data_IF_873045600362
#
_entry.id   IF_873045600362
#
_cell.length_a   1.000
_cell.length_b   1.000
_cell.length_c   1.000
_cell.angle_alpha   90.00
_cell.angle_beta   90.00
_cell.angle_gamma   90.00
#
_symmetry.space_group_name_H-M   'P 1'
#
loop_
_entity.id
_entity.type
_entity.pdbx_description
1 polymer ?
#
# COMPACT_ATOMS: atom_id res chain seq x y z
N UNK A 1 4.99 -4.75 0.13
CA UNK A 1 3.63 -4.75 -0.60
C UNK A 1 2.94 -5.86 -0.04
N UNK A 2 1.54 -5.90 -0.54
CA UNK A 2 0.73 -6.57 0.17
C UNK A 2 -0.72 -7.30 -0.57
N UNK A 3 -1.18 -8.25 -1.04
CA UNK A 3 -2.33 -9.06 -1.31
C UNK A 3 -3.06 -9.15 -0.73
N UNK A 4 -4.53 -9.32 -1.14
CA UNK A 4 -5.42 -9.97 -0.46
C UNK A 4 -6.04 -11.24 -0.47
N UNK A 5 -7.06 -11.76 0.14
CA UNK A 5 -7.83 -12.76 -0.46
C UNK A 5 -8.61 -13.05 -1.46
N UNK A 6 -7.79 -13.73 -2.91
CA UNK A 6 -8.41 -13.82 -4.01
C UNK A 6 -9.99 -13.60 -4.06
N UNK A 7 -10.59 -12.89 -4.68
CA UNK A 7 -12.34 -12.75 -5.30
C UNK A 7 -12.74 -12.20 -6.15
N UNK A 8 -14.23 -12.38 -6.60
CA UNK A 8 -14.66 -11.44 -7.58
C UNK A 8 -15.23 -10.59 -7.18
N UNK A 9 -15.16 -9.71 -6.25
CA UNK A 9 -15.88 -8.73 -5.75
C UNK A 9 -16.10 -7.54 -6.63
N UNK A 10 -17.31 -7.14 -7.80
CA UNK A 10 -16.71 -6.00 -8.61
C UNK A 10 -17.21 -4.80 -7.86
N UNK A 11 -17.40 -4.59 -6.65
CA UNK A 11 -17.18 -3.20 -5.90
C UNK A 11 -15.62 -2.97 -5.74
N UNK A 12 -14.59 -3.80 -6.23
CA UNK A 12 -13.37 -3.31 -5.69
C UNK A 12 -12.75 -3.64 -7.37
N UNK A 13 -11.29 -3.24 -7.63
CA UNK A 13 -10.54 -3.09 -8.83
C UNK A 13 -9.53 -4.56 -8.79
N UNK A 14 -10.09 -5.62 -10.00
CA UNK A 14 -8.94 -6.83 -9.56
C UNK A 14 -9.63 -7.84 -8.57
N UNK A 15 -8.93 -8.64 -8.64
CA UNK A 15 -8.95 -10.05 -7.72
C UNK A 15 -8.55 -9.99 -6.50
N UNK A 16 -8.14 -8.72 -5.75
CA UNK A 16 -6.83 -8.70 -4.41
C UNK A 16 -5.54 -8.79 -4.84
N UNK A 17 -4.88 -9.45 -6.16
CA UNK A 17 -3.66 -9.60 -6.30
C UNK A 17 -3.29 -8.29 -7.19
N UNK A 18 -1.89 -8.32 -6.86
CA UNK A 18 -0.81 -6.76 -7.57
C UNK A 18 -1.16 -7.62 -9.75
N UNK A 19 -1.18 -6.59 -10.40
CA UNK A 19 -1.30 -6.97 -12.06
C UNK A 19 -0.54 -7.44 -12.30
N UNK A 20 -0.69 -8.62 -12.94
CA UNK A 20 1.22 -9.58 -13.52
C UNK A 20 0.77 -9.13 -14.99
N UNK A 21 -0.03 -9.27 -15.48
CA UNK A 21 -0.31 -8.85 -17.20
C UNK A 21 -1.38 -7.42 -17.52
N UNK A 22 -0.62 -6.73 -18.58
CA UNK A 22 -1.85 -6.01 -19.07
C UNK A 22 -3.48 -6.46 -19.69
N UNK A 23 -4.30 -5.57 -18.68
CA UNK A 23 -6.01 -6.01 -18.60
C UNK A 23 -6.23 -4.95 -18.74
N UNK A 24 -8.26 -4.81 -19.95
CA UNK A 24 -8.66 -4.14 -20.41
C UNK A 24 -7.90 -3.66 -21.39
N UNK A 25 -8.44 -1.85 -21.55
CA UNK A 25 -7.96 -1.49 -22.70
C UNK A 25 -6.59 -1.11 -23.46
N UNK A 26 -6.14 -1.69 -24.49
CA UNK A 26 -4.10 -1.43 -24.94
C UNK A 26 -4.36 -0.28 -25.43
N UNK A 27 -3.49 0.11 -25.02
CA UNK A 27 -2.91 1.70 -25.23
C UNK A 27 -2.04 1.64 -26.24
N UNK A 28 -2.18 0.84 -27.08
CA UNK A 28 -0.86 0.20 -28.19
C UNK A 28 0.63 0.27 -27.49
N UNK A 29 1.14 0.89 -28.39
CA UNK A 29 2.70 0.64 -27.89
C UNK A 29 3.73 1.42 -26.55
N UNK A 30 2.81 2.46 -26.20
CA UNK A 30 3.49 2.69 -24.52
C UNK A 30 2.33 2.92 -23.37
N UNK A 31 2.80 2.00 -22.48
CA UNK A 31 2.19 1.64 -21.72
C UNK A 31 3.00 2.53 -20.19
N UNK A 32 2.10 3.49 -19.18
CA UNK A 32 2.44 3.93 -18.37
C UNK A 32 2.62 3.27 -17.63
N UNK A 33 3.44 3.10 -16.76
CA UNK A 33 3.15 2.01 -15.49
C UNK A 33 3.09 0.23 -15.60
N UNK A 34 3.35 -0.45 -16.81
CA UNK A 34 3.16 -1.78 -17.10
C UNK A 34 3.33 -2.72 -16.07
N UNK A 35 2.55 -3.79 -16.16
CA UNK A 35 2.67 -5.17 -15.47
C UNK A 35 4.38 -5.84 -16.04
N UNK A 36 4.51 -6.17 -14.85
CA UNK A 36 4.10 -6.70 -13.71
C UNK A 36 4.59 -5.87 -12.58
N UNK A 37 3.33 -5.25 -11.49
CA UNK A 37 3.27 -4.83 -10.66
C UNK A 37 4.17 -5.78 -9.35
N UNK A 38 5.32 -5.78 -9.61
CA UNK A 38 6.11 -6.55 -8.66
C UNK A 38 7.34 -5.88 -7.87
N UNK A 39 8.14 -6.49 -6.93
CA UNK A 39 8.84 -6.07 -6.27
C UNK A 39 10.05 -4.81 -7.06
N UNK A 40 10.42 -5.51 -8.18
CA UNK A 40 11.41 -4.44 -9.61
C UNK A 40 10.28 -3.23 -9.85
N UNK A 41 9.05 -2.97 -10.11
CA UNK A 41 8.45 -2.17 -10.34
C UNK A 41 8.50 -1.07 -9.15
N UNK A 42 8.17 -0.98 -8.08
CA UNK A 42 7.83 -0.39 -6.71
C UNK A 42 9.44 0.16 -6.49
N UNK A 43 10.45 -0.50 -6.81
CA UNK A 43 11.67 -0.33 -6.63
C UNK A 43 11.95 0.38 -8.27
N UNK A 44 11.41 0.81 -8.87
CA UNK A 44 11.64 1.23 -9.94
C UNK A 44 10.91 2.56 -9.42
N UNK A 45 9.81 2.84 -8.53
CA UNK A 45 8.71 3.96 -7.85
C UNK A 45 9.66 4.49 -7.21
N UNK A 46 10.53 4.06 -6.25
CA UNK A 46 11.42 4.72 -5.65
C UNK A 46 12.46 5.31 -6.09
N UNK A 47 12.93 4.68 -7.20
CA UNK A 47 13.67 5.28 -7.61
C UNK A 47 13.59 6.57 -8.75
N UNK A 48 12.49 6.90 -8.78
CA UNK A 48 11.53 7.96 -9.46
C UNK A 48 11.48 9.14 -8.31
N UNK A 49 11.36 8.45 -7.34
CA UNK A 49 10.34 9.51 -6.35
C UNK A 49 12.03 10.44 -5.84
N UNK A 50 13.26 9.23 -5.56
CA UNK A 50 14.44 10.01 -5.64
C UNK A 50 15.06 10.94 -6.71
N UNK A 51 14.68 10.54 -7.74
CA UNK A 51 14.87 11.63 -9.01
C UNK A 51 14.50 12.87 -8.76
N UNK A 52 13.39 12.28 -8.59
CA UNK A 52 12.10 13.88 -8.38
C UNK A 52 12.92 14.77 -7.35
N UNK A 53 13.23 14.48 -6.04
CA UNK A 53 13.57 15.07 -5.54
C UNK A 53 15.24 15.26 -5.09
N UNK A 54 15.51 14.41 -5.54
CA UNK A 54 17.65 15.18 -5.79
C UNK A 54 17.55 16.55 -6.99
N UNK A 55 16.03 16.14 -8.38
CA UNK A 55 15.87 17.35 -9.24
C UNK A 55 15.67 18.92 -8.87
N UNK A 56 14.13 18.60 -7.55
CA UNK A 56 13.46 19.59 -7.36
C UNK A 56 14.12 19.92 -6.25
N UNK A 57 14.97 19.71 -5.57
CA UNK A 57 15.82 20.53 -4.36
C UNK A 57 17.80 20.49 -4.78
N UNK A 58 17.71 20.96 -6.51
CA UNK A 58 19.21 21.19 -6.64
C UNK A 58 20.11 20.38 -5.98
N UNK A 59 19.64 19.11 -5.98
CA UNK A 59 20.76 17.80 -5.07
C UNK A 59 20.85 17.77 -3.16
N UNK A 60 20.09 18.89 -2.88
CA UNK A 60 20.42 18.77 -1.83
C UNK A 60 19.73 18.42 -0.61
N UNK A 61 18.28 17.10 -1.27
CA UNK A 61 17.43 16.27 -1.00
C UNK A 61 17.28 14.82 -1.67
N UNK A 62 17.12 13.90 -0.76
CA UNK A 62 16.80 12.57 -1.60
C UNK A 62 16.50 11.25 -0.64
N UNK A 63 16.92 10.27 -1.18
CA UNK A 63 16.39 9.40 -0.49
C UNK A 63 17.60 8.23 -0.27
N UNK A 64 17.72 7.86 0.76
CA UNK A 64 18.80 6.42 1.07
C UNK A 64 18.72 5.49 0.35
N UNK A 65 18.83 5.18 -1.51
CA UNK A 65 18.73 4.19 -2.14
C UNK A 65 19.67 3.05 -1.46
N UNK A 66 20.45 2.86 -0.50
CA UNK A 66 21.31 1.86 -0.24
C UNK A 66 20.24 1.19 0.84
N UNK A 67 20.26 2.03 1.89
CA UNK A 67 18.99 1.66 3.04
C UNK A 67 17.56 1.62 3.15
N UNK A 68 16.86 1.93 1.90
CA UNK A 68 15.63 1.68 1.26
C UNK A 68 15.36 0.08 0.87
N UNK A 69 14.35 -0.30 1.02
CA UNK A 69 14.29 -1.72 0.92
C UNK A 69 12.39 -1.45 0.59
N UNK A 70 12.04 -2.71 -0.75
CA UNK A 70 10.89 -3.03 -1.29
C UNK A 70 10.74 -4.26 -0.42
N UNK A 71 9.97 -4.74 0.36
CA UNK A 71 9.38 -5.78 0.89
C UNK A 71 8.70 -6.48 0.51
N UNK A 72 8.61 -7.86 -0.04
CA UNK A 72 9.42 -8.91 0.67
C UNK A 72 10.32 -8.30 -0.77
N UNK A 73 11.89 -9.33 0.25
CA UNK A 73 12.85 -9.01 -1.03
C UNK A 73 12.57 -10.67 -2.13
N UNK A 74 12.18 -11.12 -1.94
CA UNK A 74 12.13 -12.09 -3.36
C UNK A 74 10.20 -11.70 -3.72
N UNK A 75 10.38 -12.14 -5.12
CA UNK A 75 9.34 -11.27 -6.03
C UNK A 75 7.79 -12.19 -5.45
N UNK A 76 7.99 -12.32 -4.69
CA UNK A 76 6.57 -12.54 -3.92
C UNK A 76 5.77 -11.73 -3.01
N UNK A 77 4.40 -11.98 -2.15
CA UNK A 77 3.87 -10.58 -1.99
C UNK A 77 3.27 -11.17 -0.64
N UNK A 78 3.34 -10.01 0.59
CA UNK A 78 2.74 -10.76 2.01
C UNK A 78 1.14 -10.63 1.43
N UNK A 79 0.47 -11.81 1.86
CA UNK A 79 -0.68 -12.27 1.45
C UNK A 79 -1.73 -11.03 3.32
N UNK A 80 -2.66 -10.67 2.94
CA UNK A 80 -3.76 -10.00 4.06
C UNK A 80 -4.60 -11.19 4.38
N UNK A 81 -5.56 -11.50 5.85
CA UNK A 81 -6.58 -12.38 5.84
C UNK A 81 -7.52 -12.08 5.27
N UNK A 82 -8.23 -10.78 5.30
CA UNK A 82 -9.15 -10.48 4.34
C UNK A 82 -9.28 -10.07 2.74
N UNK A 83 -10.40 -9.87 2.71
CA UNK A 83 -10.39 -9.08 1.13
C UNK A 83 -10.34 -7.91 0.78
N UNK A 84 -9.99 -7.09 -0.03
CA UNK A 84 -9.85 -6.18 -0.33
C UNK A 84 -11.01 -5.01 0.42
N UNK A 85 -12.01 -4.82 -0.39
CA UNK A 85 -13.03 -4.58 0.42
C UNK A 85 -13.60 -4.50 1.93
N UNK A 86 -13.04 -5.84 2.83
CA UNK A 86 -12.97 -5.46 4.44
C UNK A 86 -12.26 -4.08 4.47
N UNK A 87 -11.36 -3.94 3.82
CA UNK A 87 -10.57 -2.73 4.52
C UNK A 87 -11.23 -1.40 4.63
N UNK A 88 -12.09 -1.14 3.15
CA UNK A 88 -12.77 -0.14 3.00
C UNK A 88 -14.19 -0.16 2.23
N UNK A 89 -15.25 -0.99 3.36
CA UNK A 89 -16.56 -1.22 2.83
C UNK A 89 -17.41 0.75 2.69
N UNK A 90 -18.09 -0.24 1.71
CA UNK A 90 -19.23 1.22 1.30
C UNK A 90 -19.69 2.11 2.03
N UNK A 91 -20.06 3.06 2.44
CA UNK A 91 -20.69 3.86 3.23
C UNK A 91 -20.89 4.01 4.43
N UNK A 92 -19.37 3.41 4.93
CA UNK A 92 -19.00 3.18 6.26
C UNK A 92 -17.71 3.94 6.76
N UNK A 93 -17.74 5.02 6.73
CA UNK A 93 -16.77 5.85 6.71
C UNK A 93 -16.26 5.80 7.68
N UNK A 94 -16.66 6.00 9.39
CA UNK A 94 -16.13 5.45 10.21
C UNK A 94 -15.81 4.29 10.10
N UNK A 95 -16.15 3.29 10.14
CA UNK A 95 -15.75 1.75 10.29
C UNK A 95 -14.27 1.89 9.28
N UNK A 96 -14.29 2.11 7.81
CA UNK A 96 -13.21 2.38 7.05
C UNK A 96 -11.96 2.87 7.95
N UNK A 97 -12.09 4.36 8.12
CA UNK A 97 -11.19 4.77 8.85
C UNK A 97 -10.51 3.84 10.34
N UNK A 98 -10.73 3.21 10.56
CA UNK A 98 -10.79 1.89 11.46
C UNK A 98 -9.91 0.84 11.12
N UNK A 99 -10.93 0.44 9.89
CA UNK A 99 -10.06 -0.74 8.93
C UNK A 99 -8.83 -0.38 8.05
N UNK A 100 -8.71 0.84 7.95
CA UNK A 100 -7.03 1.26 7.18
C UNK A 100 -6.61 1.05 8.46
N UNK A 101 -6.21 1.63 9.18
CA UNK A 101 -5.63 1.30 10.87
C UNK A 101 -5.00 -0.41 10.48
N UNK A 102 -6.26 -1.09 10.74
CA UNK A 102 -5.85 -2.71 10.69
C UNK A 102 -5.59 -3.22 9.11
N UNK A 103 -5.74 -2.59 8.24
CA UNK A 103 -4.62 -2.95 7.28
C UNK A 103 -3.69 -2.52 7.48
N UNK A 104 -2.94 -1.50 7.78
CA UNK A 104 -1.56 -1.10 8.60
C UNK A 104 -0.65 -1.90 8.71
N UNK A 105 -1.37 -1.99 10.48
CA UNK A 105 -1.34 -3.04 11.02
C UNK A 105 -1.21 -4.54 10.83
N UNK A 106 -1.65 -5.16 9.86
CA UNK A 106 -1.89 -6.16 9.55
C UNK A 106 -0.53 -6.57 8.61
N UNK A 107 -0.33 -5.66 7.84
CA UNK A 107 0.76 -5.14 6.85
C UNK A 107 1.92 -5.31 7.72
N UNK A 108 2.28 -4.51 8.72
CA UNK A 108 2.97 -4.71 9.02
C UNK A 108 3.91 -5.89 10.25
N UNK A 109 2.89 -6.14 10.52
CA UNK A 109 2.48 -7.86 11.68
C UNK A 109 2.84 -8.89 10.92
N UNK A 110 2.37 -9.14 8.95
CA UNK A 110 2.59 -10.02 8.31
C UNK A 110 4.03 -10.16 7.79
N UNK A 111 4.62 -9.06 8.03
CA UNK A 111 5.83 -8.33 7.31
C UNK A 111 7.19 -9.02 8.34
N UNK A 112 6.80 -8.60 9.65
CA UNK A 112 7.52 -8.98 10.62
C UNK A 112 7.38 -10.71 10.80
N UNK A 113 6.35 -10.83 10.90
CA UNK A 113 6.46 -12.60 10.98
C UNK A 113 7.17 -13.31 9.87
N UNK A 114 6.99 -13.20 8.75
CA UNK A 114 7.83 -13.45 7.21
C UNK A 114 9.19 -13.30 7.36
N UNK A 115 9.97 -11.84 7.14
CA UNK A 115 10.91 -11.15 7.06
C UNK A 115 11.69 -11.13 8.46
N UNK A 116 10.96 -11.11 9.56
CA UNK A 116 11.59 -10.56 10.53
C UNK A 116 12.03 -9.07 10.82
N UNK A 117 11.58 -8.25 9.64
CA UNK A 117 11.50 -6.79 9.56
C UNK A 117 11.91 -6.05 10.84
N UNK A 118 12.81 -5.47 11.23
CA UNK A 118 12.95 -4.11 12.31
C UNK A 118 12.69 -2.45 11.52
N UNK A 119 11.17 -2.54 12.04
CA UNK A 119 11.08 -0.97 11.87
C UNK A 119 11.76 -0.30 12.32
N UNK A 120 13.08 -0.62 13.46
CA UNK A 120 13.30 0.85 14.30
C UNK A 120 14.64 1.41 12.65
N UNK A 121 14.84 0.62 12.30
CA UNK A 121 15.26 1.10 10.95
C UNK A 121 15.30 1.93 9.87
N UNK A 122 13.90 2.07 9.77
CA UNK A 122 13.59 2.71 9.30
C UNK A 122 12.75 4.46 9.13
N UNK A 123 13.20 5.37 8.67
CA UNK A 123 12.34 6.70 9.14
C UNK A 123 10.78 6.79 8.19
N UNK A 124 10.87 6.02 7.45
CA UNK A 124 9.30 5.87 6.74
C UNK A 124 8.68 4.45 6.31
N UNK A 125 7.54 3.65 6.76
CA UNK A 125 7.06 2.91 6.16
C UNK A 125 5.93 3.17 5.22
N UNK A 126 5.78 2.51 4.05
CA UNK A 126 4.74 2.48 2.91
C UNK A 126 4.57 1.03 3.33
N UNK A 127 3.06 1.32 2.53
CA UNK A 127 2.20 -0.39 2.61
C UNK A 127 1.82 -0.37 1.05
N UNK A 128 2.25 -0.48 -0.36
CA UNK A 128 2.12 -0.90 -1.37
C UNK A 128 0.84 -1.99 -1.37
N UNK A 129 -0.54 -1.92 -2.09
CA UNK A 129 -1.44 -2.45 -1.62
C UNK A 129 -1.83 -3.12 -3.33
N UNK A 130 -2.56 -4.22 -3.73
CA UNK A 130 -3.27 -4.80 -5.19
C UNK A 130 -4.33 -3.83 -5.13
N UNK A 131 -4.47 -3.61 -6.24
CA UNK A 131 -5.67 -2.90 -6.93
C UNK A 131 -5.33 -1.69 -7.45
N UNK A 132 -6.29 -0.74 -7.60
CA UNK A 132 -6.37 0.53 -7.79
C UNK A 132 -6.95 1.38 -6.46
N UNK A 133 -5.59 2.74 -6.60
CA UNK A 133 -6.35 3.62 -5.59
C UNK A 133 -8.11 4.49 -5.65
N UNK A 134 -8.63 4.35 -4.66
CA UNK A 134 -10.44 4.91 -4.59
C UNK A 134 -9.71 6.84 -5.14
N UNK A 135 -8.53 7.38 -5.59
CA UNK A 135 -8.06 9.02 -5.49
C UNK A 135 -8.84 9.15 -6.57
N UNK A 136 -9.95 8.86 -7.32
CA UNK A 136 -10.38 9.45 -8.59
C UNK A 136 -11.86 9.72 -8.01
N UNK A 137 -12.17 11.07 -8.11
CA UNK A 137 -13.54 11.42 -8.20
C UNK A 137 -14.72 11.37 -9.84
N UNK A 138 -15.44 10.36 -9.64
CA UNK A 138 -16.39 9.84 -11.21
C UNK A 138 -18.05 10.80 -11.21
N UNK A 139 -17.74 11.54 -12.07
CA UNK A 139 -19.15 12.27 -11.94
C UNK A 139 -20.37 11.14 -12.16
N UNK A 140 -20.27 10.12 -11.73
CA UNK A 140 -21.45 9.07 -11.75
C UNK A 140 -21.07 8.24 -10.54
N UNK A 141 -21.91 7.49 -10.78
CA UNK A 141 -21.67 5.95 -9.60
C UNK A 141 -20.88 5.49 -9.88
N UNK A 142 -19.60 5.65 -8.85
CA UNK A 142 -18.21 4.71 -8.95
C UNK A 142 -18.36 3.57 -8.89
N UNK A 143 -18.28 2.70 -10.19
CA UNK A 143 -17.88 1.22 -9.94
C UNK A 143 -17.34 0.59 -8.83
N UNK A 144 -16.40 1.28 -8.34
CA UNK A 144 -15.73 0.11 -7.51
C UNK A 144 -15.35 1.13 -5.95
N UNK A 145 -16.40 1.41 -5.28
CA UNK A 145 -16.81 2.07 -4.44
C UNK A 145 -15.84 1.56 -3.11
N UNK A 146 -14.97 0.43 -2.77
CA UNK A 146 -14.56 -0.13 -2.09
C UNK A 146 -12.59 -0.05 -1.92
N UNK A 147 -12.61 0.07 -3.55
CA UNK A 147 -11.50 1.06 -3.75
C UNK A 147 -10.89 1.26 -2.49
N UNK A 148 -9.54 0.87 -2.14
CA UNK A 148 -8.82 1.68 -0.62
C UNK A 148 -8.11 2.86 -1.43
N UNK A 149 -8.43 4.23 -0.69
CA UNK A 149 -7.84 5.07 -1.06
C UNK A 149 -5.94 5.06 -0.23
N UNK A 150 -5.57 6.09 -1.33
CA UNK A 150 -4.22 6.56 -0.41
C UNK A 150 -4.26 7.34 0.67
N UNK A 151 -3.89 6.78 1.65
CA UNK A 151 -3.88 7.58 3.23
C UNK A 151 -2.53 7.52 3.36
N UNK A 152 -2.65 8.46 4.58
CA UNK A 152 -1.65 8.50 5.92
C UNK A 152 -2.32 7.75 6.90
N UNK A 153 -1.72 7.30 7.78
CA UNK A 153 -1.77 6.80 9.24
C UNK A 153 -1.38 7.49 10.29
N UNK A 154 -2.67 8.72 10.89
CA UNK A 154 -1.75 9.03 11.66
C UNK A 154 -2.33 8.42 13.45
N UNK A 155 -1.48 9.05 14.16
CA UNK A 155 -1.91 9.15 15.40
C UNK A 155 -3.11 8.95 16.38
N UNK A 156 -3.96 9.80 15.92
CA UNK A 156 -5.33 9.97 15.91
C UNK A 156 -6.10 8.58 15.35
N UNK A 157 -5.80 8.19 14.30
CA UNK A 157 -6.44 6.94 13.62
C UNK A 157 -5.85 6.09 14.38
N UNK A 158 -4.78 5.89 14.94
CA UNK A 158 -4.37 4.58 15.94
C UNK A 158 -4.78 4.71 17.21
N UNK A 159 -5.02 5.18 18.18
CA UNK A 159 -5.59 5.74 18.83
C UNK A 159 -7.35 5.15 18.94
N UNK A 160 -8.05 5.72 17.89
CA UNK A 160 -9.60 5.42 17.68
C UNK A 160 -9.34 3.74 17.65
N UNK A 161 -8.25 3.22 16.40
CA UNK A 161 -8.64 2.20 15.85
C UNK A 161 -7.90 1.09 17.06
N UNK A 162 -7.39 1.55 18.12
CA UNK A 162 -6.39 0.25 18.82
C UNK A 162 -6.69 0.36 20.38
N UNK A 163 -6.94 1.69 20.48
CA UNK A 163 -7.06 2.19 22.26
C UNK A 163 -5.55 2.98 22.64
N UNK A 164 -4.50 2.67 21.79
CA UNK A 164 -3.52 2.91 22.56
C UNK A 164 -2.38 3.97 20.99
N UNK A 165 -1.38 4.49 21.52
CA UNK A 165 -0.66 5.62 20.77
C UNK A 165 0.39 5.53 19.83
N UNK A 166 -0.31 4.18 19.49
CA UNK A 166 1.03 3.27 18.45
C UNK A 166 0.83 2.05 18.54
N UNK A 167 1.29 1.51 17.59
CA UNK A 167 1.66 -0.03 16.62
C UNK A 167 2.86 -0.52 17.27
N UNK A 168 2.53 -1.63 18.30
CA UNK A 168 3.48 -2.91 18.80
C UNK A 168 3.92 -3.76 17.43
N UNK A 169 4.68 -4.03 17.04
CA UNK A 169 5.37 -4.73 16.07
C UNK A 169 6.75 -5.06 16.57
N UNK A 170 7.27 -6.46 17.11
CA UNK A 170 8.40 -6.71 17.16
C UNK A 170 9.17 -6.25 18.80
N UNK A 171 10.09 -5.73 18.94
CA UNK A 171 10.91 -4.25 19.30
C UNK A 171 9.94 -3.25 19.16
N UNK A 172 9.50 -2.67 18.51
CA UNK A 172 9.20 -1.36 17.56
C UNK A 172 8.21 -1.26 18.13
N UNK A 173 7.65 -0.13 18.32
CA UNK A 173 6.29 0.86 18.15
C UNK A 173 6.58 1.69 17.20
N UNK A 174 5.31 1.77 16.50
CA UNK A 174 5.27 2.66 15.08
C UNK A 174 3.90 3.86 15.78
N UNK A 175 4.10 5.21 15.79
CA UNK A 175 3.52 6.20 16.61
C UNK A 175 3.73 7.36 15.46
N UNK A 176 4.13 7.22 14.64
CA UNK A 176 4.66 8.11 13.72
C UNK A 176 5.06 8.31 12.11
#
# INVERSE_FOLDING_TARGET
MVEFQVDSTESTTGDGTFLQSIEGIDCDLYHIDPPPHNNSYFHSQLKAANNYFRSSSYGKFGLDMVSSNVMPLNNSTYILPNKMSYYYPYNQDSLAEVRLVELYEQSLRVAYAIDGIDFSDYDLVLVFHAGIGQDFSLPFLDPTPEDIPSTFIDSEMIELATGTSGISVGNTVLNK
#
